data_IF_293337249846
#
_entry.id   IF_293337249846
#
_cell.length_a   1.000
_cell.length_b   1.000
_cell.length_c   1.000
_cell.angle_alpha   90.00
_cell.angle_beta   90.00
_cell.angle_gamma   90.00
#
_symmetry.space_group_name_H-M   'P 1'
#
loop_
_entity.id
_entity.type
_entity.pdbx_description
1 polymer ?
#
# COMPACT_ATOMS: atom_id res chain seq x y z
N UNK A 1 29.04 -49.62 -2.40
CA UNK A 1 29.12 -48.17 -1.90
C UNK A 1 28.03 -47.71 -2.70
N UNK A 2 26.83 -47.35 -1.86
CA UNK A 2 25.73 -46.75 -2.41
C UNK A 2 25.49 -45.27 -3.30
N UNK A 3 24.05 -45.74 -4.17
CA UNK A 3 24.08 -44.63 -5.34
C UNK A 3 23.76 -43.19 -3.95
N UNK A 4 24.15 -41.85 -4.83
CA UNK A 4 23.67 -40.68 -4.04
C UNK A 4 22.71 -40.38 -4.76
N UNK A 5 21.62 -40.66 -3.73
CA UNK A 5 20.23 -39.77 -4.09
C UNK A 5 20.54 -38.39 -3.51
N UNK A 6 19.79 -37.41 -4.31
CA UNK A 6 19.90 -36.46 -3.64
C UNK A 6 20.14 -35.05 -4.99
N UNK A 7 18.86 -34.29 -5.53
CA UNK A 7 18.03 -33.71 -5.02
C UNK A 7 16.73 -33.83 -6.30
N UNK A 8 15.88 -34.39 -6.14
CA UNK A 8 14.80 -33.98 -6.94
C UNK A 8 14.24 -32.68 -6.16
N UNK A 9 14.70 -31.88 -6.63
CA UNK A 9 13.74 -30.78 -6.78
C UNK A 9 12.79 -30.64 -7.49
N UNK A 10 11.82 -31.34 -6.98
CA UNK A 10 10.08 -31.05 -7.82
C UNK A 10 10.12 -30.06 -8.59
N UNK A 11 9.92 -30.04 -9.85
CA UNK A 11 9.81 -29.28 -10.85
C UNK A 11 8.40 -29.26 -11.07
N UNK A 12 7.19 -28.75 -9.86
CA UNK A 12 6.30 -28.72 -10.45
C UNK A 12 5.60 -28.45 -12.06
N UNK A 13 5.20 -29.33 -12.97
CA UNK A 13 4.50 -28.81 -14.26
C UNK A 13 4.49 -27.66 -14.47
N UNK A 14 4.86 -26.73 -15.45
CA UNK A 14 4.87 -25.48 -15.87
C UNK A 14 3.45 -25.23 -15.73
N UNK A 15 2.87 -25.63 -16.08
CA UNK A 15 1.28 -25.72 -16.01
C UNK A 15 0.64 -25.46 -14.92
N UNK A 16 1.10 -26.38 -13.76
CA UNK A 16 0.96 -26.35 -12.06
C UNK A 16 1.24 -24.62 -11.77
N UNK A 17 2.21 -23.99 -11.95
CA UNK A 17 2.68 -22.76 -11.18
C UNK A 17 2.14 -21.96 -12.19
N UNK A 18 1.92 -21.90 -13.29
CA UNK A 18 0.94 -20.81 -13.83
C UNK A 18 -0.32 -20.91 -13.50
N UNK A 19 -0.92 -22.15 -13.09
CA UNK A 19 -2.46 -21.86 -12.85
C UNK A 19 -2.27 -21.67 -11.58
N UNK A 20 -1.77 -22.18 -10.37
CA UNK A 20 -1.08 -21.66 -8.91
C UNK A 20 -1.26 -19.20 -9.70
N UNK A 21 -0.42 -19.56 -10.00
CA UNK A 21 -0.13 -18.16 -10.48
C UNK A 21 -1.06 -17.30 -10.48
N UNK A 22 -1.88 -17.84 -11.59
CA UNK A 22 -2.89 -17.36 -12.47
C UNK A 22 -4.04 -16.95 -11.82
N UNK A 23 -4.50 -18.08 -10.44
CA UNK A 23 -5.90 -17.97 -9.63
C UNK A 23 -5.46 -16.96 -8.84
N UNK A 24 -4.65 -16.74 -8.12
CA UNK A 24 -3.59 -15.84 -6.96
C UNK A 24 -3.39 -14.12 -7.53
N UNK A 25 -3.13 -14.02 -8.83
CA UNK A 25 -3.33 -12.74 -9.88
C UNK A 25 -4.63 -12.33 -9.56
N UNK A 26 -5.40 -13.41 -9.87
CA UNK A 26 -6.78 -12.99 -10.27
C UNK A 26 -7.68 -12.31 -8.73
N UNK A 27 -7.20 -13.29 -7.77
CA UNK A 27 -8.06 -13.11 -6.28
C UNK A 27 -7.32 -11.85 -5.82
N UNK A 28 -6.05 -11.32 -5.94
CA UNK A 28 -5.47 -10.41 -5.69
C UNK A 28 -5.36 -8.70 -6.33
N UNK A 29 -5.05 -9.16 -7.60
CA UNK A 29 -4.81 -7.93 -8.61
C UNK A 29 -5.63 -6.38 -8.03
N UNK A 30 -7.22 -6.77 -7.14
CA UNK A 30 -7.86 -5.55 -7.19
C UNK A 30 -7.33 -4.86 -5.39
N UNK A 31 -6.54 -6.10 -4.46
CA UNK A 31 -6.22 -5.79 -3.71
C UNK A 31 -4.57 -4.81 -4.06
N UNK A 32 -4.28 -5.14 -4.75
CA UNK A 32 -2.98 -4.75 -5.55
C UNK A 32 -3.08 -2.99 -5.94
N UNK A 33 -3.97 -2.97 -6.91
CA UNK A 33 -4.66 -1.71 -7.19
C UNK A 33 -4.89 -0.87 -6.72
N UNK A 34 -6.03 -1.33 -5.63
CA UNK A 34 -6.51 -0.62 -4.59
C UNK A 34 -5.02 0.21 -3.04
N UNK A 35 -4.48 -0.93 -3.17
CA UNK A 35 -3.16 -0.67 -2.15
C UNK A 35 -1.89 0.91 -2.82
N UNK A 36 -1.74 0.46 -4.00
CA UNK A 36 -1.32 1.41 -5.01
C UNK A 36 -1.73 2.76 -5.40
N UNK A 37 -3.45 3.08 -5.59
CA UNK A 37 -3.92 4.33 -5.73
C UNK A 37 -3.85 4.79 -4.05
N UNK A 38 -4.09 3.95 -2.79
CA UNK A 38 -4.03 4.57 -1.91
C UNK A 38 -2.60 5.19 -1.28
N UNK A 39 -1.58 4.57 -1.98
CA UNK A 39 -0.51 4.97 -1.98
C UNK A 39 0.15 6.15 -3.05
N UNK A 40 -1.01 7.09 -3.04
CA UNK A 40 -0.84 8.11 -4.25
C UNK A 40 -0.20 7.42 -5.32
N UNK A 41 -0.28 6.68 -6.05
CA UNK A 41 -0.02 6.36 -7.22
C UNK A 41 -0.99 6.95 -8.49
N UNK A 42 -0.49 7.90 -9.44
CA UNK A 42 -1.36 8.43 -9.90
C UNK A 42 -2.25 7.45 -11.20
N UNK A 43 -4.15 7.91 -11.32
CA UNK A 43 -4.46 6.55 -12.08
C UNK A 43 -4.05 6.41 -13.52
N UNK A 44 -3.24 7.33 -14.10
CA UNK A 44 -2.59 7.05 -15.38
C UNK A 44 -1.10 5.45 -15.67
N UNK A 45 -0.64 5.72 -13.92
CA UNK A 45 0.47 5.25 -13.88
C UNK A 45 0.47 3.51 -12.84
N UNK A 46 -1.18 3.82 -12.42
CA UNK A 46 -1.86 2.54 -11.50
C UNK A 46 -1.45 1.08 -12.70
N UNK A 47 -2.00 1.03 -13.42
CA UNK A 47 -1.98 -0.30 -15.10
C UNK A 47 -0.29 -0.74 -14.52
N UNK A 48 0.46 0.19 -15.17
CA UNK A 48 2.02 0.04 -15.21
C UNK A 48 2.93 -0.63 -13.71
N UNK A 49 2.36 0.20 -12.60
CA UNK A 49 2.60 0.03 -11.39
C UNK A 49 1.99 -1.25 -11.14
N UNK A 50 0.80 -1.55 -11.54
CA UNK A 50 0.04 -3.11 -10.94
C UNK A 50 0.90 -4.38 -11.50
N UNK A 51 1.46 -4.06 -13.07
CA UNK A 51 2.14 -5.21 -13.81
C UNK A 51 3.35 -5.16 -13.24
N UNK A 52 4.36 -4.07 -12.70
CA UNK A 52 5.70 -3.93 -11.85
C UNK A 52 5.17 -5.08 -10.69
N UNK A 53 4.69 -4.82 -10.03
CA UNK A 53 3.67 -5.73 -8.73
C UNK A 53 3.64 -6.76 -9.51
N UNK A 54 3.08 -7.45 -10.27
CA UNK A 54 2.69 -8.81 -10.07
C UNK A 54 4.19 -9.05 -11.24
N UNK A 55 4.71 -8.60 -12.09
CA UNK A 55 6.10 -9.52 -11.91
C UNK A 55 7.14 -9.68 -11.01
N UNK A 56 7.08 -8.68 -10.05
CA UNK A 56 7.87 -9.38 -8.96
C UNK A 56 7.49 -10.10 -7.99
N UNK A 57 5.87 -9.98 -8.08
CA UNK A 57 5.21 -11.43 -7.52
C UNK A 57 5.67 -12.95 -8.09
N UNK A 58 6.07 -12.76 -9.57
CA UNK A 58 5.94 -14.09 -10.32
C UNK A 58 7.17 -14.06 -9.91
N UNK A 59 8.58 -13.42 -9.92
CA UNK A 59 9.42 -13.36 -9.64
C UNK A 59 10.22 -14.50 -8.33
N UNK A 60 9.59 -13.80 -7.29
CA UNK A 60 9.72 -14.06 -6.09
C UNK A 60 8.71 -15.10 -5.69
N UNK A 61 7.94 -15.55 -6.20
CA UNK A 61 6.59 -16.84 -5.76
C UNK A 61 7.27 -17.65 -5.50
N UNK A 62 8.17 -18.41 -5.85
CA UNK A 62 9.35 -19.50 -5.05
C UNK A 62 9.82 -19.09 -3.75
N UNK A 63 10.47 -18.04 -3.75
CA UNK A 63 10.46 -17.48 -2.22
C UNK A 63 9.90 -16.99 -1.02
N UNK A 64 8.59 -17.21 -1.21
CA UNK A 64 7.50 -16.95 -0.40
C UNK A 64 7.45 -18.10 0.36
N UNK A 65 7.52 -18.47 1.60
CA UNK A 65 7.66 -19.36 2.77
C UNK A 65 6.55 -19.87 3.27
N UNK A 66 5.42 -19.28 3.12
CA UNK A 66 4.15 -19.43 3.38
C UNK A 66 3.96 -18.83 5.19
N UNK A 67 5.26 -18.52 5.94
CA UNK A 67 5.45 -18.05 7.27
C UNK A 67 4.27 -16.67 7.40
N UNK A 68 3.73 -15.67 6.50
CA UNK A 68 3.37 -14.74 6.70
C UNK A 68 2.37 -14.87 5.28
N UNK A 69 1.21 -13.82 5.91
CA UNK A 69 -0.39 -14.14 4.43
C UNK A 69 0.26 -13.81 3.20
N UNK A 70 -0.02 -13.99 2.06
CA UNK A 70 -0.03 -14.26 0.97
C UNK A 70 -0.34 -12.39 0.83
N UNK A 71 -1.27 -11.77 1.48
CA UNK A 71 -1.60 -10.38 1.51
C UNK A 71 -0.77 -9.44 1.87
N UNK A 72 -0.28 -9.64 2.92
CA UNK A 72 1.20 -8.79 3.46
C UNK A 72 2.13 -8.76 3.07
N UNK A 73 2.54 -10.19 2.17
CA UNK A 73 3.74 -9.84 1.30
C UNK A 73 3.65 -8.90 0.08
N UNK A 74 2.29 -9.65 -0.23
CA UNK A 74 1.78 -8.75 -1.37
C UNK A 74 1.80 -6.69 -1.63
N UNK A 75 1.87 -6.91 -0.08
CA UNK A 75 1.21 -4.99 0.45
C UNK A 75 2.67 -4.84 0.11
N UNK A 76 3.60 -5.51 0.96
CA UNK A 76 5.10 -5.00 0.66
C UNK A 76 5.87 -4.82 -0.48
N UNK A 77 5.00 -5.26 -1.63
CA UNK A 77 5.83 -5.53 -3.08
C UNK A 77 5.22 -3.99 -3.10
N UNK A 78 3.48 -4.24 -3.49
CA UNK A 78 2.86 -3.37 -4.10
C UNK A 78 3.29 -1.56 -3.21
N UNK A 79 3.58 -1.70 -1.63
CA UNK A 79 3.82 -0.10 -1.38
C UNK A 79 5.46 0.04 -2.00
N UNK A 80 6.37 -0.65 -1.79
CA UNK A 80 7.88 -0.93 -2.33
C UNK A 80 7.61 0.06 -3.94
N UNK A 81 7.12 -0.47 -4.95
CA UNK A 81 6.31 -0.15 -6.36
C UNK A 81 5.54 1.42 -6.34
N UNK A 82 4.77 1.35 -5.16
CA UNK A 82 4.23 3.11 -5.69
C UNK A 82 5.45 3.92 -4.76
N UNK A 83 5.58 3.56 -3.86
CA UNK A 83 7.19 4.56 -3.35
C UNK A 83 7.84 5.07 -4.42
N UNK A 84 8.14 3.81 -5.27
CA UNK A 84 9.48 4.28 -6.40
C UNK A 84 8.88 5.04 -7.61
N UNK A 85 7.35 4.55 -7.81
CA UNK A 85 6.90 5.68 -8.90
C UNK A 85 6.42 6.74 -8.28
N UNK A 86 6.25 7.16 -7.07
CA UNK A 86 6.09 8.99 -6.27
C UNK A 86 7.40 9.58 -6.71
N UNK A 87 8.70 8.36 -6.32
CA UNK A 87 9.72 8.91 -6.06
C UNK A 87 10.18 9.60 -7.96
N UNK A 88 9.60 8.60 -8.98
CA UNK A 88 10.25 8.90 -9.98
C UNK A 88 8.82 10.11 -10.84
N UNK A 89 7.78 10.46 -10.12
CA UNK A 89 7.26 11.54 -10.14
C UNK A 89 7.75 12.76 -10.21
N UNK A 90 7.84 12.40 -8.70
CA UNK A 90 8.35 13.38 -7.63
C UNK A 90 9.79 14.78 -8.81
N UNK A 91 10.93 13.46 -9.17
CA UNK A 91 12.23 13.96 -9.81
C UNK A 91 11.81 14.20 -11.20
N UNK A 92 10.36 13.85 -11.84
CA UNK A 92 9.67 14.07 -13.06
C UNK A 92 9.10 15.69 -12.99
N UNK A 93 8.51 16.15 -11.95
CA UNK A 93 7.84 17.14 -11.74
C UNK A 93 8.69 18.26 -11.40
N UNK A 94 9.79 17.79 -10.67
CA UNK A 94 10.92 19.01 -9.88
C UNK A 94 11.78 19.27 -11.40
N UNK A 95 12.17 18.67 -12.73
CA UNK A 95 12.38 18.48 -13.66
C UNK A 95 11.98 19.56 -15.03
N UNK A 96 10.48 19.38 -14.63
CA UNK A 96 9.75 19.98 -15.40
C UNK A 96 9.44 21.47 -14.87
N UNK A 97 9.17 21.61 -13.38
CA UNK A 97 9.25 22.99 -12.54
C UNK A 97 10.38 23.61 -12.60
N UNK A 98 11.51 23.15 -13.36
CA UNK A 98 12.87 23.74 -13.07
C UNK A 98 13.11 24.27 -14.63
N UNK A 99 11.65 24.08 -15.43
CA UNK A 99 12.19 24.58 -16.91
C UNK A 99 10.75 25.25 -17.12
N UNK A 100 9.84 25.40 -15.96
CA UNK A 100 8.36 26.42 -16.45
C UNK A 100 7.87 27.12 -15.39
N UNK A 101 8.44 28.29 -14.84
CA UNK A 101 7.84 29.04 -13.99
C UNK A 101 6.37 29.54 -14.39
N UNK A 102 5.07 28.71 -14.20
CA UNK A 102 3.76 29.35 -13.14
C UNK A 102 2.54 28.36 -13.76
N UNK A 103 1.76 29.17 -12.10
CA UNK A 103 0.35 28.65 -12.46
C UNK A 103 -0.23 27.42 -11.58
N UNK A 104 -1.18 28.41 -10.55
CA UNK A 104 -2.00 27.98 -9.93
C UNK A 104 -3.67 27.18 -10.11
N UNK A 105 -3.92 25.74 -8.95
CA UNK A 105 -5.12 25.21 -9.94
C UNK A 105 -6.46 25.81 -9.47
N UNK A 106 -7.78 25.54 -10.00
CA UNK A 106 -9.19 25.50 -9.64
C UNK A 106 -9.63 25.25 -8.78
N UNK A 107 -10.93 25.53 -8.42
CA UNK A 107 -12.10 24.87 -7.03
C UNK A 107 -13.09 25.05 -7.57
N UNK A 108 -14.78 23.93 -6.74
CA UNK A 108 -15.58 24.34 -7.19
C UNK A 108 -16.63 22.95 -7.41
N UNK A 109 -17.41 22.95 -7.03
CA UNK A 109 -18.34 22.40 -5.62
C UNK A 109 -19.72 21.70 -5.70
N UNK A 110 -20.47 21.25 -5.11
CA UNK A 110 -21.60 21.03 -4.85
C UNK A 110 -22.53 20.17 -3.11
N UNK A 111 -23.17 20.99 -2.74
CA UNK A 111 -23.34 21.14 -1.41
C UNK A 111 -23.59 20.07 -0.31
N UNK A 112 -24.37 19.09 -0.75
CA UNK A 112 -24.48 17.74 0.43
C UNK A 112 -23.89 16.63 0.10
N UNK A 113 -23.03 16.22 -1.43
CA UNK A 113 -22.08 15.03 -1.68
C UNK A 113 -20.66 15.88 -0.77
N UNK A 114 -20.67 17.07 -0.65
CA UNK A 114 -19.51 17.81 -0.12
C UNK A 114 -19.03 17.51 1.08
N UNK A 115 -20.49 17.27 2.04
CA UNK A 115 -19.82 17.35 3.58
C UNK A 115 -19.03 16.10 3.53
N UNK A 116 -19.49 14.99 2.92
CA UNK A 116 -18.78 13.22 3.48
C UNK A 116 -17.52 13.35 2.51
N UNK A 117 -17.71 14.12 1.12
CA UNK A 117 -16.38 13.90 0.65
C UNK A 117 -15.17 15.16 1.34
N UNK A 118 -15.84 16.32 2.00
CA UNK A 118 -14.93 16.85 2.69
C UNK A 118 -14.55 16.14 4.13
N UNK A 119 -15.29 15.57 4.87
CA UNK A 119 -14.78 14.68 5.61
C UNK A 119 -14.29 13.59 5.39
N UNK A 120 -13.99 12.66 4.02
CA UNK A 120 -13.18 11.99 3.55
C UNK A 120 -11.61 12.48 3.40
N UNK A 121 -11.93 13.96 2.81
CA UNK A 121 -10.72 14.55 2.57
C UNK A 121 -9.83 14.76 3.60
N UNK A 122 -10.32 15.49 4.42
CA UNK A 122 -9.97 15.84 6.10
C UNK A 122 -9.22 14.37 6.79
N UNK A 123 -10.31 13.11 6.68
CA UNK A 123 -9.26 12.18 7.19
C UNK A 123 -8.39 11.23 6.47
N UNK A 124 -7.68 11.94 4.63
CA UNK A 124 -7.24 11.22 4.11
C UNK A 124 -6.04 12.23 4.47
N UNK A 125 -6.03 13.97 4.50
CA UNK A 125 -5.32 14.61 5.49
C UNK A 125 -4.66 14.50 6.15
N UNK A 126 -5.26 13.98 7.27
CA UNK A 126 -5.23 13.55 8.63
C UNK A 126 -4.26 12.05 8.67
N UNK A 127 -4.93 11.64 8.10
CA UNK A 127 -3.93 10.43 7.80
C UNK A 127 -2.38 10.66 6.89
N UNK A 128 -2.38 11.75 6.17
CA UNK A 128 -1.08 12.12 5.19
C UNK A 128 -0.05 12.71 6.31
N UNK A 129 -0.50 13.70 7.33
CA UNK A 129 0.14 14.28 8.73
C UNK A 129 0.92 12.77 9.42
N UNK A 130 0.60 11.98 9.40
CA UNK A 130 0.88 10.84 10.44
C UNK A 130 2.45 10.59 10.51
N UNK A 131 3.34 10.52 11.40
CA UNK A 131 4.59 10.05 11.10
C UNK A 131 4.68 8.63 10.05
N UNK A 132 5.57 8.57 9.54
CA UNK A 132 5.21 7.89 8.33
C UNK A 132 4.96 5.77 8.74
N UNK A 133 5.91 6.06 9.85
CA UNK A 133 5.81 4.43 10.74
C UNK A 133 4.26 3.96 10.98
N UNK A 134 3.87 5.43 11.86
CA UNK A 134 2.20 5.12 12.42
C UNK A 134 1.13 4.83 11.36
N UNK A 135 1.06 5.74 10.00
CA UNK A 135 0.79 5.78 9.12
C UNK A 135 0.51 4.46 7.97
N UNK A 136 1.94 3.68 8.29
CA UNK A 136 1.76 2.30 7.66
C UNK A 136 0.98 0.93 8.38
N UNK A 137 1.35 1.46 9.40
CA UNK A 137 0.41 0.50 10.57
C UNK A 137 -1.07 1.13 10.25
N UNK A 138 -1.32 1.80 10.60
CA UNK A 138 -2.52 2.67 10.63
C UNK A 138 -3.30 2.44 9.25
N UNK A 139 -2.89 1.89 8.30
CA UNK A 139 -3.43 1.75 6.60
C UNK A 139 -3.32 0.51 6.60
N UNK A 140 -2.57 -0.63 7.24
CA UNK A 140 -2.52 -1.65 6.94
C UNK A 140 -3.57 -2.31 7.88
N UNK A 141 -3.70 -1.78 9.38
CA UNK A 141 -5.25 -2.23 9.86
C UNK A 141 -6.44 -1.90 9.40
N UNK A 142 -6.39 -0.29 9.76
CA UNK A 142 -7.72 -0.27 8.91
C UNK A 142 -8.02 -0.26 7.85
N UNK A 143 -7.57 -0.02 6.77
CA UNK A 143 -7.80 0.26 5.18
C UNK A 143 -7.69 -1.09 4.91
N UNK A 144 -6.27 -2.20 4.99
CA UNK A 144 -5.81 -3.30 4.34
C UNK A 144 -6.31 -4.64 4.99
N UNK A 145 -7.19 -4.50 6.45
CA UNK A 145 -7.67 -5.56 7.60
C UNK A 145 -6.56 -6.41 7.85
N UNK A 146 -5.13 -6.16 7.98
CA UNK A 146 -4.02 -6.93 8.46
C UNK A 146 -4.75 -7.24 10.22
N UNK A 147 -4.04 -8.07 10.81
CA UNK A 147 -3.97 -8.35 12.16
C UNK A 147 -2.64 -7.74 12.36
N UNK A 148 -2.62 -7.57 13.65
CA UNK A 148 -1.37 -6.74 14.53
C UNK A 148 -0.02 -7.64 14.07
N UNK A 149 -0.56 -9.51 14.22
CA UNK A 149 0.64 -9.99 13.87
C UNK A 149 1.02 -10.09 12.44
N UNK A 150 0.12 -10.11 11.59
CA UNK A 150 1.06 -9.98 10.25
C UNK A 150 2.12 -9.00 9.88
N UNK A 151 1.22 -7.47 10.36
CA UNK A 151 1.42 -6.52 10.31
C UNK A 151 3.39 -6.62 10.63
N UNK A 152 3.57 -6.83 12.25
CA UNK A 152 4.67 -7.24 13.03
C UNK A 152 5.89 -7.44 11.94
N UNK A 153 5.58 -9.32 11.28
CA UNK A 153 6.19 -9.96 10.36
C UNK A 153 6.15 -8.88 9.35
N UNK A 154 5.52 -8.40 8.80
CA UNK A 154 5.70 -7.61 7.28
C UNK A 154 6.16 -6.73 7.17
N UNK A 155 6.67 -5.65 8.67
CA UNK A 155 7.27 -4.70 9.10
C UNK A 155 8.62 -5.05 9.81
N UNK A 156 8.82 -6.45 10.50
CA UNK A 156 9.91 -6.32 10.90
C UNK A 156 9.74 -6.12 12.13
N UNK A 157 8.90 -5.87 12.66
CA UNK A 157 8.79 -4.64 14.35
C UNK A 157 8.11 -5.80 14.97
N UNK A 158 8.46 -5.65 16.62
CA UNK A 158 7.55 -6.42 17.28
C UNK A 158 6.09 -6.38 17.44
N UNK A 159 5.31 -6.91 18.12
CA UNK A 159 4.41 -6.91 18.31
C UNK A 159 3.33 -5.74 18.93
N UNK A 160 3.89 -5.42 19.77
CA UNK A 160 4.11 -4.43 20.86
C UNK A 160 4.04 -3.18 20.19
N UNK A 161 5.62 -2.84 19.26
CA UNK A 161 5.12 -1.86 18.35
C UNK A 161 4.26 -1.16 17.20
N UNK A 162 3.15 -2.57 17.11
CA UNK A 162 2.85 -2.80 16.14
C UNK A 162 1.56 -1.85 16.67
N UNK A 163 0.66 -2.20 17.99
CA UNK A 163 -0.19 -1.67 18.71
C UNK A 163 0.37 -0.48 19.51
N UNK A 164 1.31 -0.41 19.80
CA UNK A 164 1.59 0.77 20.59
C UNK A 164 1.75 1.90 19.23
N UNK A 165 2.02 1.67 17.42
CA UNK A 165 2.01 2.62 16.58
C UNK A 165 0.43 2.93 16.37
N UNK A 166 -0.50 1.58 16.56
CA UNK A 166 -1.60 1.71 15.83
C UNK A 166 -2.70 2.82 17.04
N UNK A 167 -2.26 2.18 18.30
CA UNK A 167 -3.22 3.64 19.44
C UNK A 167 -2.29 4.69 19.06
N UNK A 168 -1.10 4.93 18.95
CA UNK A 168 -1.32 6.66 18.49
C UNK A 168 -1.42 7.04 17.38
N UNK A 169 -1.56 6.18 16.53
CA UNK A 169 -1.89 6.56 14.90
C UNK A 169 -3.34 6.91 15.17
N UNK A 170 -4.14 6.39 16.01
CA UNK A 170 -6.04 6.55 16.47
C UNK A 170 -6.24 7.85 17.41
N UNK A 171 -5.30 7.95 17.99
CA UNK A 171 -5.13 9.29 19.04
C UNK A 171 -4.57 10.35 17.86
N UNK A 172 -4.09 10.14 17.33
CA UNK A 172 -3.42 11.50 16.51
C UNK A 172 -4.68 11.91 15.27
N UNK A 173 -5.10 10.80 14.58
CA UNK A 173 -6.53 11.20 13.54
C UNK A 173 -7.35 12.10 14.55
N UNK A 174 -8.09 11.16 15.89
CA UNK A 174 -9.08 11.50 16.80
C UNK A 174 -9.26 13.39 16.89
N UNK A 175 -7.66 13.49 17.28
CA UNK A 175 -7.45 14.78 17.38
C UNK A 175 -7.46 15.84 16.40
N UNK A 176 -7.52 15.41 15.56
CA UNK A 176 -7.24 16.05 13.96
C UNK A 176 -8.46 16.42 13.32
N UNK A 177 -9.58 15.20 13.57
CA UNK A 177 -10.59 15.50 13.05
C UNK A 177 -11.54 16.39 13.95
N UNK A 178 -11.19 16.06 15.56
CA UNK A 178 -11.98 16.84 16.07
C UNK A 178 -11.80 18.36 16.49
N UNK A 179 -10.57 18.67 15.68
CA UNK A 179 -9.86 20.04 15.73
C UNK A 179 -10.74 20.68 14.18
N UNK A 180 -10.76 19.93 13.09
CA UNK A 180 -11.38 19.79 11.78
C UNK A 180 -13.29 20.07 12.11
N UNK A 181 -13.94 19.16 13.06
CA UNK A 181 -14.91 19.40 13.60
C UNK A 181 -15.01 21.03 14.39
N UNK A 182 -14.68 20.86 15.34
CA UNK A 182 -14.76 21.92 16.45
C UNK A 182 -14.76 23.38 15.63
N UNK A 183 -14.00 23.41 13.94
CA UNK A 183 -13.77 24.77 13.57
C UNK A 183 -15.25 25.22 12.96
N UNK A 184 -15.56 23.79 12.49
CA UNK A 184 -17.53 24.17 11.31
C UNK A 184 -18.13 24.86 12.24
N UNK A 185 -18.61 24.43 13.08
CA UNK A 185 -19.57 25.07 14.12
C UNK A 185 -19.18 25.84 15.29
N UNK A 186 -18.11 26.72 15.07
CA UNK A 186 -18.22 27.83 16.14
C UNK A 186 -18.62 29.65 15.32
#
# INVERSE_FOLDING_TARGET
>A
MPPRAQAAASLAPVDEREREFSALYRAHFGYAWRTLARYGVPRASLEDAAQEVFMIVLRRFGTWSGRASFRAWLHGVARRVASAQRRRQHRHQRKLEALDQRGEPPRVALDQQLDERRRLDALAEAIERLEPRRREVFVLTELEGLSAPEIADALGCKLNTVYSRLRRARADINREMAAHYGADHG
#
